data_IF_390265782890
#
_entry.id   IF_390265782890
#
_cell.length_a   1.000
_cell.length_b   1.000
_cell.length_c   1.000
_cell.angle_alpha   90.00
_cell.angle_beta   90.00
_cell.angle_gamma   90.00
#
_symmetry.space_group_name_H-M   'P 1'
#
loop_
_entity.id
_entity.type
_entity.pdbx_description
1 polymer ?
#
# COMPACT_ATOMS: atom_id res chain seq x y z
N UNK A 1 5.48 -8.41 -3.78
CA UNK A 1 5.43 -6.66 -3.35
C UNK A 1 5.95 -6.14 -4.58
N UNK A 2 6.55 -6.33 -5.46
CA UNK A 2 7.73 -5.35 -6.29
C UNK A 2 6.68 -4.55 -7.38
N UNK A 3 5.31 -4.77 -7.37
CA UNK A 3 4.90 -3.76 -8.23
C UNK A 3 3.93 -2.78 -7.39
N UNK A 4 3.94 -3.05 -6.17
CA UNK A 4 3.59 -2.26 -5.16
C UNK A 4 4.42 -1.49 -5.00
N UNK A 5 5.72 -1.75 -4.33
CA UNK A 5 6.86 -0.91 -4.35
C UNK A 5 7.37 -0.14 -5.76
N UNK A 6 6.78 -0.23 -7.06
CA UNK A 6 7.17 0.39 -7.86
C UNK A 6 6.18 1.50 -8.28
N UNK A 7 4.94 1.56 -7.90
CA UNK A 7 3.56 1.82 -8.00
C UNK A 7 4.19 2.92 -6.91
N UNK A 8 4.47 2.58 -5.58
CA UNK A 8 5.39 3.99 -4.86
C UNK A 8 6.23 4.66 -5.43
N UNK A 9 6.97 4.08 -6.09
CA UNK A 9 8.11 4.66 -6.48
C UNK A 9 7.41 6.19 -7.67
N UNK A 10 6.96 5.77 -8.35
CA UNK A 10 5.80 6.34 -9.71
C UNK A 10 5.19 7.39 -8.73
N UNK A 11 4.93 7.10 -7.76
CA UNK A 11 3.86 8.29 -6.71
C UNK A 11 4.73 9.41 -6.57
N UNK A 12 5.85 9.05 -5.87
CA UNK A 12 6.81 9.62 -5.43
C UNK A 12 7.12 10.87 -6.98
N UNK A 13 7.57 10.13 -7.76
CA UNK A 13 7.78 10.98 -9.37
C UNK A 13 7.50 11.49 -9.82
N UNK A 14 5.39 11.39 -9.73
CA UNK A 14 4.55 12.19 -10.00
C UNK A 14 4.40 13.36 -9.51
N UNK A 15 4.97 13.21 -8.18
CA UNK A 15 4.91 14.80 -6.99
C UNK A 15 6.40 15.36 -7.65
N UNK A 16 7.39 14.98 -8.25
CA UNK A 16 8.86 15.92 -8.10
C UNK A 16 9.49 15.79 -6.68
N UNK A 17 8.79 14.73 -5.62
CA UNK A 17 9.70 14.15 -4.65
C UNK A 17 11.26 13.76 -4.87
N UNK A 18 11.85 14.04 -4.17
CA UNK A 18 13.18 13.07 -4.35
C UNK A 18 13.23 11.96 -3.29
N UNK A 19 14.12 10.74 -3.23
CA UNK A 19 13.70 9.41 -2.26
C UNK A 19 14.46 10.45 -0.92
N UNK A 20 15.30 11.19 -1.42
CA UNK A 20 15.92 11.78 0.49
C UNK A 20 14.78 12.64 0.87
N UNK A 21 14.03 13.38 -0.04
CA UNK A 21 12.27 14.21 1.13
C UNK A 21 11.90 12.83 1.67
N UNK A 22 11.53 11.67 1.10
CA UNK A 22 11.02 10.91 1.71
C UNK A 22 11.55 10.07 2.77
N UNK A 23 12.98 10.09 2.59
CA UNK A 23 13.73 9.85 4.20
C UNK A 23 13.89 10.54 5.07
N UNK A 24 13.75 12.20 4.72
CA UNK A 24 13.61 13.26 5.60
C UNK A 24 11.77 13.02 6.38
N UNK A 25 11.15 12.63 5.41
CA UNK A 25 9.78 12.66 6.01
C UNK A 25 9.08 11.85 6.19
N UNK A 26 9.75 10.88 6.12
CA UNK A 26 9.63 9.32 7.04
C UNK A 26 10.62 8.86 8.57
N UNK A 27 11.88 9.72 8.28
CA UNK A 27 12.58 9.50 9.47
C UNK A 27 13.45 8.27 8.96
N UNK A 28 13.39 7.45 7.76
CA UNK A 28 14.14 6.10 7.49
C UNK A 28 15.53 6.68 6.72
N UNK A 29 16.30 5.50 6.31
CA UNK A 29 17.48 5.88 6.17
C UNK A 29 17.03 5.33 4.68
N UNK A 30 18.49 5.88 3.37
CA UNK A 30 18.14 5.26 2.29
C UNK A 30 17.59 4.28 1.70
N UNK A 31 18.75 2.90 2.80
CA UNK A 31 18.60 1.58 2.30
C UNK A 31 17.24 1.20 2.48
N UNK A 32 16.22 1.50 3.72
CA UNK A 32 15.01 1.22 4.02
C UNK A 32 14.18 1.72 2.70
N UNK A 33 14.38 2.70 2.24
CA UNK A 33 13.61 3.35 0.92
C UNK A 33 13.90 2.62 -0.05
N UNK A 34 15.15 2.47 -0.25
CA UNK A 34 15.14 1.54 -1.80
C UNK A 34 14.58 0.07 -1.39
N UNK A 35 14.64 -0.57 -0.64
CA UNK A 35 13.83 -1.39 -0.24
C UNK A 35 12.26 -1.54 -0.51
N UNK A 36 11.96 -0.40 0.15
CA UNK A 36 10.46 -0.22 -0.12
C UNK A 36 10.11 -0.31 -1.21
N UNK A 37 10.76 1.19 -1.99
CA UNK A 37 10.84 1.07 -3.39
C UNK A 37 10.92 -0.27 -4.34
N UNK A 38 11.49 -1.26 -4.31
CA UNK A 38 11.71 -2.65 -4.65
C UNK A 38 10.80 -3.40 -3.80
N UNK A 39 9.95 -3.18 -3.41
CA UNK A 39 8.84 -4.46 -2.77
C UNK A 39 9.75 -4.93 -2.05
N UNK A 40 10.69 -5.00 -1.30
CA UNK A 40 11.38 -6.37 -0.67
C UNK A 40 10.07 -6.54 0.63
N UNK A 41 9.84 -7.83 0.46
CA UNK A 41 9.07 -8.29 1.56
C UNK A 41 9.70 -8.61 2.57
N UNK A 42 10.76 -8.78 3.11
CA UNK A 42 11.38 -8.41 4.43
C UNK A 42 11.06 -7.11 5.54
N UNK A 43 10.76 -6.04 4.77
CA UNK A 43 10.22 -4.83 4.96
C UNK A 43 9.52 -4.98 5.92
N UNK A 44 9.24 -4.42 7.24
CA UNK A 44 7.78 -4.24 7.78
C UNK A 44 6.62 -3.66 7.54
N UNK A 45 5.65 -4.19 7.44
CA UNK A 45 4.32 -3.37 6.73
C UNK A 45 3.97 -1.64 7.25
N UNK A 46 4.02 -1.39 8.35
CA UNK A 46 4.56 -0.27 9.01
C UNK A 46 5.46 0.77 8.26
N UNK A 47 6.37 0.24 7.90
CA UNK A 47 7.61 0.97 7.08
C UNK A 47 6.62 1.16 5.77
N UNK A 48 5.66 0.19 4.83
CA UNK A 48 5.10 0.42 3.79
C UNK A 48 3.94 1.70 3.97
N UNK A 49 3.00 2.04 5.03
CA UNK A 49 1.97 2.62 5.75
C UNK A 49 2.44 3.88 6.06
N UNK A 50 3.76 3.93 6.68
CA UNK A 50 4.33 5.22 6.58
C UNK A 50 4.64 6.10 5.35
N UNK A 51 5.28 5.47 4.39
CA UNK A 51 5.82 5.92 3.56
C UNK A 51 4.41 6.14 2.67
N UNK A 52 3.21 5.29 2.53
CA UNK A 52 1.89 5.78 1.85
C UNK A 52 1.29 7.50 2.61
N UNK A 53 1.60 7.29 4.36
CA UNK A 53 0.66 8.72 5.37
C UNK A 53 1.59 9.64 4.59
N UNK A 54 3.09 9.73 3.91
CA UNK A 54 3.92 10.73 3.47
C UNK A 54 3.46 11.25 1.83
N UNK A 55 2.75 10.47 1.70
CA UNK A 55 2.51 10.82 0.13
C UNK A 55 1.00 11.07 0.07
N UNK A 56 -0.19 10.78 1.06
CA UNK A 56 -1.35 10.93 1.63
C UNK A 56 -2.34 10.26 1.13
N UNK A 57 -1.73 8.82 0.85
CA UNK A 57 -2.59 7.55 0.43
C UNK A 57 -2.51 6.25 1.73
N UNK A 58 -2.75 7.00 3.30
CA UNK A 58 -2.94 6.12 4.04
C UNK A 58 -4.40 5.88 4.32
N UNK A 59 -5.90 6.43 3.74
CA UNK A 59 -6.67 6.33 3.43
C UNK A 59 -6.88 5.22 2.81
N UNK A 60 -6.14 5.12 1.51
CA UNK A 60 -6.44 3.36 0.67
C UNK A 60 -6.24 2.37 1.53
N UNK A 61 -4.95 2.48 2.25
CA UNK A 61 -4.69 1.37 3.33
C UNK A 61 -6.13 0.57 4.00
N UNK A 62 -6.72 1.88 4.76
CA UNK A 62 -7.65 1.67 6.05
C UNK A 62 -8.86 0.71 5.21
N UNK A 63 -9.14 1.54 3.80
CA UNK A 63 -10.26 0.83 2.76
C UNK A 63 -9.80 -0.36 2.43
N UNK A 64 -8.55 -1.15 1.82
CA UNK A 64 -8.44 -2.34 1.73
C UNK A 64 -9.30 -3.60 1.52
N UNK A 65 -9.16 -3.76 3.53
CA UNK A 65 -9.79 -4.73 4.19
C UNK A 65 -11.62 -4.64 4.19
N UNK A 66 -12.25 -3.09 3.71
CA UNK A 66 -13.66 -3.23 3.48
C UNK A 66 -14.10 -3.59 2.22
N UNK A 67 -12.92 -3.67 1.10
CA UNK A 67 -13.47 -4.19 -0.11
C UNK A 67 -13.16 -5.70 -0.28
N UNK A 68 -13.90 -6.44 0.44
CA UNK A 68 -13.54 -7.85 0.41
C UNK A 68 -14.87 -8.41 -0.98
N UNK A 69 -14.30 -8.19 -1.82
CA UNK A 69 -15.33 -8.14 -2.97
C UNK A 69 -15.65 -9.89 -3.11
N UNK A 70 -14.04 -10.62 -2.96
CA UNK A 70 -14.78 -11.90 -2.83
C UNK A 70 -15.63 -12.47 -2.15
N UNK A 71 -15.19 -12.04 -0.80
CA UNK A 71 -16.58 -12.63 0.66
C UNK A 71 -17.52 -11.98 0.44
N UNK A 72 -17.65 -10.96 -0.08
CA UNK A 72 -19.05 -10.37 -0.52
C UNK A 72 -19.88 -11.42 -1.40
N UNK A 73 -19.31 -11.20 -2.46
CA UNK A 73 -19.75 -12.08 -3.64
C UNK A 73 -20.37 -14.05 -3.26
N UNK A 74 -19.18 -14.38 -2.70
CA UNK A 74 -19.46 -16.05 -2.01
C UNK A 74 -20.77 -15.65 -0.70
N UNK A 75 -20.95 -14.44 -0.10
CA UNK A 75 -22.14 -14.62 1.05
C UNK A 75 -23.42 -14.04 -0.28
N UNK A 76 -23.51 -13.53 -1.26
CA UNK A 76 -24.49 -13.48 -1.95
C UNK A 76 -24.58 -14.15 -3.04
N UNK A 77 -23.87 -15.06 -3.01
CA UNK A 77 -24.68 -16.80 -3.55
C UNK A 77 -24.99 -17.33 -2.54
N UNK A 78 -24.59 -17.80 -1.40
CA UNK A 78 -25.01 -18.24 -0.29
C UNK A 78 -26.64 -17.90 -0.04
N UNK A 79 -26.76 -16.46 0.22
CA UNK A 79 -28.35 -15.82 0.06
C UNK A 79 -29.13 -16.12 -0.80
N UNK A 80 -28.54 -16.51 -2.01
CA UNK A 80 -29.58 -16.92 -3.16
C UNK A 80 -30.06 -18.17 -3.11
N UNK A 81 -29.22 -18.92 -2.95
CA UNK A 81 -29.45 -20.38 -2.87
C UNK A 81 -30.01 -21.12 -1.59
N UNK A 82 -29.95 -20.24 -0.27
CA UNK A 82 -30.59 -20.45 1.00
C UNK A 82 -32.49 -20.23 0.90
N UNK A 83 -32.97 -19.46 -0.38
CA UNK A 83 -34.49 -19.18 -0.51
C UNK A 83 -35.18 -20.27 -1.14
N UNK A 84 -34.57 -21.07 -1.06
CA UNK A 84 -35.51 -22.48 -1.65
C UNK A 84 -36.00 -23.46 -0.50
#
# INVERSE_FOLDING_TARGET
MTTFGEDLLLAVKRRGWTKQMICDRTGFDNKTINKVFAGDPSVAIGTYIKVMGVLGMEDNFAKLAAHDEVGIKLQNIKLLEGSK
#
